data_IF_489675852628
#
_entry.id   IF_489675852628
#
_cell.length_a   1.000
_cell.length_b   1.000
_cell.length_c   1.000
_cell.angle_alpha   90.00
_cell.angle_beta   90.00
_cell.angle_gamma   90.00
#
_symmetry.space_group_name_H-M   'P 1'
#
loop_
_entity.id
_entity.type
_entity.pdbx_description
1 polymer ?
#
# COMPACT_ATOMS: atom_id res chain seq x y z
N UNK A 1 -26.66 -22.45 13.12
CA UNK A 1 -26.40 -21.71 12.07
C UNK A 1 -26.18 -20.69 11.96
N UNK A 2 -24.95 -19.75 11.72
CA UNK A 2 -24.83 -18.56 11.09
C UNK A 2 -26.11 -17.89 10.67
N UNK A 3 -26.60 -16.71 11.57
CA UNK A 3 -27.67 -16.38 10.74
C UNK A 3 -27.51 -15.31 9.22
N UNK A 4 -28.14 -15.55 8.21
CA UNK A 4 -28.13 -15.18 7.07
C UNK A 4 -27.37 -13.57 6.88
N UNK A 5 -27.53 -12.47 7.81
CA UNK A 5 -27.42 -11.62 8.16
C UNK A 5 -25.93 -11.45 8.76
N UNK A 6 -25.27 -12.50 8.86
CA UNK A 6 -23.77 -12.78 9.44
C UNK A 6 -22.86 -12.87 8.52
N UNK A 7 -23.52 -13.86 7.09
CA UNK A 7 -22.84 -14.09 6.35
C UNK A 7 -22.62 -12.70 5.50
N UNK A 8 -23.84 -12.16 5.40
CA UNK A 8 -23.89 -11.02 4.22
C UNK A 8 -22.99 -9.71 5.42
N UNK A 9 -22.58 -9.36 6.39
CA UNK A 9 -22.04 -8.21 7.03
C UNK A 9 -20.64 -8.65 6.89
N UNK A 10 -20.31 -10.39 7.00
CA UNK A 10 -19.20 -10.51 6.21
C UNK A 10 -18.27 -10.43 4.82
N UNK A 11 -19.28 -10.50 3.60
CA UNK A 11 -19.03 -10.60 2.25
C UNK A 11 -19.17 -8.75 2.45
N UNK A 12 -19.89 -7.86 2.76
CA UNK A 12 -19.88 -6.56 2.79
C UNK A 12 -18.16 -5.76 3.54
N UNK A 13 -18.25 -6.04 4.42
CA UNK A 13 -16.76 -5.85 5.03
C UNK A 13 -15.61 -6.81 4.42
N UNK A 14 -15.46 -7.95 4.32
CA UNK A 14 -14.38 -8.09 2.86
C UNK A 14 -14.31 -7.18 1.71
N UNK A 15 -15.08 -6.94 1.28
CA UNK A 15 -15.35 -6.04 0.07
C UNK A 15 -14.57 -4.71 0.20
N UNK A 16 -14.83 -4.33 1.25
CA UNK A 16 -14.32 -2.99 1.57
C UNK A 16 -12.88 -3.11 1.94
N UNK A 17 -12.30 -4.59 2.74
CA UNK A 17 -11.08 -4.93 2.73
C UNK A 17 -10.21 -4.45 1.54
N UNK A 18 -11.08 -5.83 0.72
CA UNK A 18 -10.18 -5.81 -0.83
C UNK A 18 -10.34 -4.35 -1.31
N UNK A 19 -11.21 -3.65 -1.33
CA UNK A 19 -11.25 -2.20 -1.70
C UNK A 19 -10.08 -1.56 -1.37
N UNK A 20 -9.84 -1.62 -0.14
CA UNK A 20 -8.55 -0.27 0.61
C UNK A 20 -7.13 -1.22 0.31
N UNK A 21 -7.34 -2.67 0.35
CA UNK A 21 -5.85 -3.28 0.13
C UNK A 21 -5.22 -2.91 -1.51
N UNK A 22 -6.56 -3.14 -2.54
CA UNK A 22 -6.11 -2.56 -4.09
C UNK A 22 -5.71 -0.89 -4.45
N UNK A 23 -6.07 -0.18 -3.52
CA UNK A 23 -6.33 1.38 -3.41
C UNK A 23 -5.15 1.73 -2.94
N UNK A 24 -4.53 1.39 -1.71
CA UNK A 24 -3.85 1.73 -0.50
C UNK A 24 -2.56 0.83 0.05
N UNK A 25 -2.87 -0.62 -0.37
CA UNK A 25 -1.93 -1.79 -0.11
C UNK A 25 -0.73 -1.41 -0.33
N UNK A 26 -0.32 -1.12 -1.08
CA UNK A 26 1.49 -0.31 -1.97
C UNK A 26 1.84 0.59 -0.94
N UNK A 27 1.40 1.18 0.36
CA UNK A 27 1.65 1.95 1.22
C UNK A 27 2.92 1.93 1.97
N UNK A 28 3.53 0.53 1.86
CA UNK A 28 4.66 -0.26 2.76
C UNK A 28 5.98 0.69 1.55
N UNK A 29 5.31 0.58 0.33
CA UNK A 29 6.69 1.23 -0.07
C UNK A 29 7.11 2.55 -0.12
N UNK A 30 6.16 3.20 0.35
CA UNK A 30 6.92 4.54 0.11
C UNK A 30 6.69 5.13 1.84
N UNK A 31 6.43 4.24 2.96
CA UNK A 31 7.03 4.50 4.57
C UNK A 31 8.62 4.81 4.50
N UNK A 32 8.86 5.64 4.72
CA UNK A 32 10.30 6.58 5.04
C UNK A 32 10.98 5.08 5.34
N UNK A 33 12.66 5.00 5.50
CA UNK A 33 13.38 3.31 5.52
C UNK A 33 13.40 3.26 6.93
N UNK A 34 13.17 2.34 7.73
CA UNK A 34 13.60 1.72 8.29
C UNK A 34 14.72 0.55 8.44
N UNK A 35 14.75 0.04 7.21
CA UNK A 35 15.45 -1.27 7.14
C UNK A 35 16.74 -0.97 6.14
N UNK A 36 17.04 0.69 5.68
CA UNK A 36 18.41 0.65 5.70
C UNK A 36 18.95 0.52 6.87
N UNK A 37 19.92 -0.22 7.18
CA UNK A 37 20.97 -0.96 8.04
C UNK A 37 21.79 -0.05 7.76
N UNK A 38 21.97 1.04 8.67
CA UNK A 38 23.44 1.53 8.91
C UNK A 38 24.18 0.98 9.79
N UNK A 39 25.24 0.20 8.50
CA UNK A 39 26.12 -0.56 9.00
C UNK A 39 27.49 0.61 9.20
N UNK A 40 27.27 1.48 9.75
CA UNK A 40 27.88 2.18 10.31
C UNK A 40 27.13 2.99 11.57
N UNK A 41 27.64 2.77 12.26
CA UNK A 41 26.95 2.52 13.65
C UNK A 41 27.25 4.30 14.67
N UNK A 42 27.11 5.51 13.32
CA UNK A 42 26.26 6.61 14.03
C UNK A 42 25.34 7.02 14.24
N UNK A 43 24.84 7.42 14.90
CA UNK A 43 23.19 7.87 15.46
C UNK A 43 22.68 8.84 14.62
N UNK A 44 22.24 8.54 13.34
CA UNK A 44 21.78 9.56 12.62
C UNK A 44 20.40 9.74 13.19
N UNK A 45 20.30 11.36 13.19
CA UNK A 45 19.59 12.00 13.97
C UNK A 45 18.13 11.60 13.53
N UNK A 46 16.98 11.52 14.43
CA UNK A 46 15.81 10.58 14.35
C UNK A 46 15.21 11.77 13.08
N UNK A 47 15.41 11.41 12.27
CA UNK A 47 14.56 12.28 10.48
C UNK A 47 13.95 10.49 10.40
N UNK A 48 12.08 11.40 11.04
CA UNK A 48 10.99 11.09 11.35
C UNK A 48 10.64 10.52 10.14
N UNK A 49 10.66 8.96 10.03
CA UNK A 49 10.78 8.00 8.25
C UNK A 49 9.29 8.83 7.99
N UNK A 50 9.10 9.92 7.40
CA UNK A 50 8.18 10.50 6.76
C UNK A 50 7.65 9.87 5.59
N UNK A 51 5.76 9.80 5.29
CA UNK A 51 5.40 9.00 4.45
C UNK A 51 5.44 9.69 2.62
N UNK A 52 5.85 9.11 1.86
CA UNK A 52 6.54 9.59 0.68
C UNK A 52 5.07 9.63 -0.26
N UNK A 53 3.89 10.76 0.54
CA UNK A 53 2.61 11.20 -0.22
C UNK A 53 2.87 11.31 -1.86
N UNK A 54 3.41 11.92 -2.61
CA UNK A 54 3.51 12.48 -3.91
C UNK A 54 3.86 11.21 -4.65
N UNK A 55 5.19 10.63 -4.09
CA UNK A 55 5.29 8.90 -4.40
C UNK A 55 4.28 8.06 -4.50
N UNK A 56 3.80 8.19 -3.54
CA UNK A 56 2.83 7.20 -3.22
C UNK A 56 1.48 7.04 -4.42
N UNK A 57 1.37 8.13 -4.62
CA UNK A 57 0.01 8.95 -5.48
C UNK A 57 0.63 8.32 -6.97
N UNK A 58 2.05 8.47 -7.17
CA UNK A 58 2.58 8.41 -8.48
C UNK A 58 2.49 7.14 -8.80
N UNK A 59 2.78 6.50 -8.26
CA UNK A 59 3.00 5.12 -8.45
C UNK A 59 1.93 3.95 -9.01
N UNK A 60 0.71 4.34 -8.96
CA UNK A 60 -0.44 3.77 -9.47
C UNK A 60 -0.71 4.15 -10.72
N UNK A 61 -0.82 3.66 -12.02
CA UNK A 61 -1.05 3.78 -13.37
C UNK A 61 -2.51 4.43 -13.55
N UNK A 62 -3.82 4.11 -12.96
CA UNK A 62 -5.05 4.58 -12.83
C UNK A 62 -5.05 5.76 -12.95
N UNK A 63 -5.67 6.75 -13.72
CA UNK A 63 -5.94 8.18 -13.17
C UNK A 63 -7.26 8.47 -12.37
N UNK A 64 -8.33 7.55 -12.10
CA UNK A 64 -9.14 7.83 -11.09
C UNK A 64 -8.58 7.16 -10.36
N UNK A 65 -7.55 6.35 -10.15
CA UNK A 65 -7.21 6.26 -8.89
C UNK A 65 -6.03 7.11 -8.18
N UNK A 66 -5.74 7.59 -9.20
CA UNK A 66 -4.51 9.05 -8.21
C UNK A 66 -6.11 9.92 -8.31
N UNK A 67 -7.17 10.30 -8.37
CA UNK A 67 -7.81 11.82 -7.88
C UNK A 67 -8.35 10.81 -6.99
N UNK A 68 -9.07 9.44 -6.62
CA UNK A 68 -9.19 9.18 -5.57
C UNK A 68 -7.97 9.38 -4.34
N UNK A 69 -7.20 9.19 -4.24
CA UNK A 69 -5.76 9.32 -3.97
C UNK A 69 -5.62 10.53 -3.36
N UNK A 70 -5.86 11.09 -3.62
CA UNK A 70 -5.69 12.75 -3.93
C UNK A 70 -6.26 13.38 -3.10
N UNK A 71 -7.69 13.27 -3.22
CA UNK A 71 -9.03 13.39 -1.90
C UNK A 71 -8.47 12.55 -0.53
N UNK A 72 -8.96 11.22 -1.34
CA UNK A 72 -8.48 10.41 0.40
C UNK A 72 -7.70 10.97 1.16
N UNK A 73 -6.33 11.32 0.50
CA UNK A 73 -4.71 11.72 1.73
C UNK A 73 -5.43 12.75 2.45
N UNK A 74 -6.11 13.61 2.25
CA UNK A 74 -6.52 14.60 2.73
C UNK A 74 -7.49 14.18 3.80
N UNK A 75 -7.91 13.08 3.67
CA UNK A 75 -8.87 12.71 5.37
C UNK A 75 -8.04 12.32 6.33
N UNK A 76 -9.01 12.41 7.45
CA UNK A 76 -8.34 12.68 8.89
C UNK A 76 -8.31 10.92 9.14
N UNK A 77 -8.86 10.13 8.13
CA UNK A 77 -8.83 8.36 8.44
C UNK A 77 -7.18 7.68 7.71
N UNK A 78 -7.03 8.69 6.58
CA UNK A 78 -5.64 8.42 5.96
C UNK A 78 -4.78 9.15 6.58
N UNK A 79 -4.66 10.24 7.63
CA UNK A 79 -3.60 10.85 8.50
C UNK A 79 -3.36 10.42 9.49
N UNK A 80 -4.62 9.27 10.19
CA UNK A 80 -4.83 8.26 11.61
C UNK A 80 -3.90 6.84 11.04
N UNK A 81 -4.46 6.97 9.63
CA UNK A 81 -3.24 5.52 9.08
C UNK A 81 -1.91 5.51 9.27
N UNK A 82 -1.51 6.43 8.59
CA UNK A 82 0.04 6.76 8.28
C UNK A 82 0.28 6.67 9.89
N UNK A 83 0.04 7.82 10.66
CA UNK A 83 0.53 8.52 11.99
C UNK A 83 0.79 7.28 12.73
N UNK A 84 -0.56 6.15 12.81
CA UNK A 84 -0.48 4.79 13.74
C UNK A 84 0.56 3.86 13.40
N UNK A 85 1.52 4.08 11.85
CA UNK A 85 2.21 2.89 11.53
C UNK A 85 3.65 3.78 11.21
N UNK A 86 3.53 5.17 11.55
CA UNK A 86 4.88 5.29 12.20
C UNK A 86 5.29 5.32 13.45
N UNK A 87 4.16 5.01 14.18
CA UNK A 87 4.16 4.91 15.66
C UNK A 87 4.87 3.55 16.14
N UNK A 88 3.91 2.81 15.03
CA UNK A 88 4.26 1.05 15.73
C UNK A 88 5.69 0.18 15.48
N UNK A 89 5.84 -0.32 16.73
CA UNK A 89 7.09 -0.57 17.14
C UNK A 89 6.86 -1.69 16.13
N UNK A 90 7.92 -2.19 15.36
CA UNK A 90 7.78 -3.71 14.09
C UNK A 90 7.74 -4.56 14.89
N UNK A 91 6.34 -5.52 14.84
CA UNK A 91 6.46 -6.95 15.32
C UNK A 91 4.57 -7.26 15.27
N UNK A 92 3.68 -6.24 15.19
CA UNK A 92 2.20 -6.89 14.94
C UNK A 92 1.59 -6.27 13.50
N UNK A 93 1.40 -7.30 12.84
CA UNK A 93 0.89 -7.16 11.55
C UNK A 93 -0.54 -7.74 11.95
N UNK A 94 -1.45 -6.51 11.72
CA UNK A 94 -3.01 -6.02 11.35
C UNK A 94 -3.30 -7.32 10.30
N UNK A 95 -4.41 -7.22 10.19
CA UNK A 95 -5.16 -7.47 9.56
C UNK A 95 -5.23 -7.05 7.82
N UNK A 96 -5.18 -5.53 8.03
CA UNK A 96 -4.66 -4.86 6.46
C UNK A 96 -2.92 -5.24 6.12
N UNK A 97 -2.32 -4.80 7.34
CA UNK A 97 -1.19 -5.56 6.93
C UNK A 97 -0.97 -6.98 5.60
N UNK A 98 -1.56 -7.94 7.11
CA UNK A 98 -1.68 -9.48 6.10
C UNK A 98 -1.91 -9.36 4.74
N UNK A 99 -3.70 -8.69 4.28
CA UNK A 99 -4.36 -8.26 3.28
C UNK A 99 -2.87 -7.66 2.15
N UNK A 100 -2.44 -6.66 2.49
CA UNK A 100 -1.92 -5.88 2.01
C UNK A 100 -0.39 -6.14 0.79
N UNK A 101 0.35 -7.36 1.94
CA UNK A 101 1.61 -8.35 1.73
C UNK A 101 0.68 -9.66 0.39
N UNK A 102 -0.40 -9.88 0.95
CA UNK A 102 -0.59 -10.75 0.20
C UNK A 102 -1.50 -10.27 -1.56
N UNK A 103 -1.60 -9.38 -1.47
CA UNK A 103 -2.07 -8.90 -2.31
C UNK A 103 -0.88 -8.54 -3.42
N UNK A 104 0.33 -7.78 -2.52
CA UNK A 104 1.10 -7.42 -3.61
C UNK A 104 2.37 -9.07 -3.33
N UNK A 105 1.83 -9.92 -3.35
CA UNK A 105 2.27 -11.06 -3.79
C UNK A 105 1.99 -12.01 -4.72
N UNK A 106 0.42 -11.68 -4.66
CA UNK A 106 -0.20 -12.12 -5.95
C UNK A 106 -0.16 -11.12 -7.51
N UNK A 107 0.42 -10.44 -7.20
CA UNK A 107 0.86 -9.10 -8.59
C UNK A 107 1.49 -10.07 -9.47
N UNK A 108 1.31 -9.92 -11.19
CA UNK A 108 2.45 -10.39 -11.82
C UNK A 108 3.59 -9.98 -11.77
N UNK A 109 4.56 -10.12 -10.87
CA UNK A 109 5.93 -9.88 -11.40
C UNK A 109 6.54 -9.74 -9.75
N UNK A 110 5.98 -10.63 -8.62
CA UNK A 110 6.57 -9.99 -7.42
C UNK A 110 7.89 -10.88 -6.96
N UNK A 111 7.69 -12.04 -8.30
CA UNK A 111 9.16 -12.64 -7.50
C UNK A 111 10.83 -12.09 -8.03
N UNK A 112 10.67 -10.96 -8.27
CA UNK A 112 12.04 -9.87 -7.78
C UNK A 112 12.03 -8.72 -7.33
N UNK A 113 12.25 -8.48 -5.76
CA UNK A 113 12.51 -7.63 -5.07
C UNK A 113 12.99 -6.24 -5.73
N UNK A 114 12.20 -5.83 -5.86
CA UNK A 114 12.71 -4.00 -6.33
C UNK A 114 12.08 -3.26 -7.32
N UNK A 115 11.33 -2.00 -6.29
CA UNK A 115 10.82 -0.94 -6.39
C UNK A 115 10.89 -0.43 -7.99
N UNK A 116 11.71 -0.39 -8.48
CA UNK A 116 12.33 0.26 -10.01
C UNK A 116 11.87 -1.12 -10.99
N UNK A 117 11.49 -1.67 -10.45
CA UNK A 117 10.79 -3.06 -11.45
C UNK A 117 9.27 -3.06 -12.08
N UNK A 118 8.38 -3.10 -10.42
CA UNK A 118 7.20 -2.89 -10.72
C UNK A 118 6.24 -2.00 -11.78
N UNK A 119 7.20 -0.57 -11.24
CA UNK A 119 6.45 0.80 -12.04
C UNK A 119 6.98 0.18 -13.58
N UNK A 120 8.43 -0.26 -13.84
CA UNK A 120 8.47 -0.85 -15.78
C UNK A 120 7.79 -1.65 -15.70
N UNK A 121 7.03 -3.31 -15.02
CA UNK A 121 6.34 -3.86 -15.54
C UNK A 121 4.61 -3.47 -15.90
N UNK A 122 4.18 -2.74 -14.78
CA UNK A 122 2.98 -1.90 -15.47
C UNK A 122 2.86 -1.40 -16.75
N UNK A 123 3.88 -0.34 -16.72
CA UNK A 123 3.76 0.28 -18.11
C UNK A 123 3.90 0.10 -19.39
N UNK A 124 4.33 -1.58 -19.75
CA UNK A 124 4.65 -2.77 -20.55
C UNK A 124 3.44 -3.37 -20.97
N UNK A 125 2.94 -3.68 -20.18
CA UNK A 125 1.60 -4.41 -20.07
C UNK A 125 0.39 -3.14 -20.94
N UNK A 126 0.33 -1.89 -20.05
CA UNK A 126 -0.79 -1.33 -20.98
C UNK A 126 -0.16 -0.61 -22.85
N UNK A 127 0.82 -1.18 -23.01
CA UNK A 127 1.01 -0.59 -24.46
C UNK A 127 0.23 -2.22 -25.48
N UNK A 128 -0.04 -3.33 -24.62
CA UNK A 128 -0.60 -4.55 -25.03
C UNK A 128 -2.04 -4.00 -25.30
N UNK A 129 -2.70 -3.05 -24.89
CA UNK A 129 -3.99 -2.71 -25.10
C UNK A 129 -4.02 -1.54 -25.78
N UNK A 130 -3.19 -0.91 -26.09
CA UNK A 130 -3.13 0.50 -27.84
C UNK A 130 -2.99 -0.43 -29.12
N UNK A 131 -3.36 -1.13 -29.31
CA UNK A 131 -3.10 -2.32 -30.74
C UNK A 131 -4.69 -2.72 -30.90
N UNK A 132 -5.69 -1.89 -30.97
CA UNK A 132 -6.50 -2.38 -32.05
C UNK A 132 -7.36 -1.15 -32.06
#
# INVERSE_FOLDING_TARGET
MPTDSSSLSTVVSETFVRFFVEMVGHYPLFMGGGDREDESGAPSSPTLSCFQREAFRKAVTSKSLKRFLEVFMETQMFAGFVAEREQRRQGLRGLFEVRSQDYLDSLPGSEQRGVNKFLKGLGNKMKFLSKK
#
